data_IF_804716658613
#
_entry.id   IF_804716658613
#
_cell.length_a   1.000
_cell.length_b   1.000
_cell.length_c   1.000
_cell.angle_alpha   90.00
_cell.angle_beta   90.00
_cell.angle_gamma   90.00
#
_symmetry.space_group_name_H-M   'P 1'
#
loop_
_entity.id
_entity.type
_entity.pdbx_description
1 polymer ?
#
# COMPACT_ATOMS: atom_id res chain seq x y z
N UNK A 1 27.65 -21.70 -7.47
CA UNK A 1 26.91 -22.50 -7.75
C UNK A 1 26.30 -22.30 -9.23
N UNK A 2 26.81 -21.88 -10.39
CA UNK A 2 26.94 -21.07 -11.59
C UNK A 2 26.99 -22.52 -12.35
N UNK A 3 26.72 -23.67 -12.24
CA UNK A 3 26.33 -24.86 -13.37
C UNK A 3 25.45 -25.88 -13.92
N UNK A 4 24.56 -25.66 -12.62
CA UNK A 4 23.65 -26.14 -12.55
C UNK A 4 21.65 -25.59 -11.63
N UNK A 5 22.30 -24.17 -11.68
CA UNK A 5 20.81 -23.45 -11.40
C UNK A 5 20.06 -23.12 -12.12
N UNK A 6 18.75 -23.47 -12.43
CA UNK A 6 17.78 -23.33 -13.06
C UNK A 6 16.61 -21.89 -12.46
N UNK A 7 16.40 -22.34 -11.50
CA UNK A 7 16.18 -21.25 -10.62
C UNK A 7 16.87 -20.74 -9.33
N UNK A 8 17.19 -19.57 -9.52
CA UNK A 8 17.93 -18.76 -8.25
C UNK A 8 16.75 -17.74 -7.35
N UNK A 9 16.78 -18.38 -6.26
CA UNK A 9 15.85 -17.34 -5.32
C UNK A 9 16.84 -17.13 -4.63
N UNK A 10 16.16 -15.40 -3.94
CA UNK A 10 17.38 -14.40 -2.67
C UNK A 10 16.34 -14.63 -1.47
N UNK A 11 16.88 -14.97 -0.82
CA UNK A 11 16.47 -14.61 0.59
C UNK A 11 16.72 -13.20 1.14
N UNK A 12 15.29 -12.60 1.39
CA UNK A 12 15.84 -11.00 2.09
C UNK A 12 14.83 -10.73 3.41
N UNK A 13 15.31 -9.59 3.89
CA UNK A 13 14.37 -9.41 5.00
C UNK A 13 13.93 -7.57 5.22
N UNK A 14 12.98 -7.76 6.01
CA UNK A 14 12.35 -6.30 6.17
C UNK A 14 12.82 -5.67 7.49
N UNK A 15 13.46 -4.66 7.26
CA UNK A 15 14.37 -3.49 8.44
C UNK A 15 13.03 -2.94 9.27
N UNK A 16 12.00 -4.10 9.65
CA UNK A 16 11.32 -3.31 10.58
C UNK A 16 11.57 -1.81 11.81
N UNK A 17 12.75 -2.72 12.25
CA UNK A 17 13.20 -1.45 13.76
C UNK A 17 13.73 0.16 12.86
N UNK A 18 13.50 -0.03 11.58
CA UNK A 18 13.34 1.80 11.22
C UNK A 18 12.43 2.14 10.73
N UNK A 19 11.33 1.82 10.71
CA UNK A 19 9.85 2.05 10.46
C UNK A 19 9.13 2.20 11.48
N UNK A 20 9.14 3.76 12.53
CA UNK A 20 8.72 4.03 13.38
C UNK A 20 7.33 3.96 13.39
N UNK A 21 6.67 3.71 14.06
CA UNK A 21 4.76 3.35 14.16
C UNK A 21 4.24 2.05 14.71
N UNK A 22 4.99 0.73 14.56
CA UNK A 22 4.70 -0.42 14.29
C UNK A 22 5.80 -0.66 15.79
N UNK A 23 4.77 -1.92 16.37
CA UNK A 23 5.14 -3.00 17.60
C UNK A 23 5.84 -3.65 17.48
N UNK A 24 5.80 -4.40 16.40
CA UNK A 24 6.72 -5.57 15.87
C UNK A 24 8.08 -5.49 15.74
N UNK A 25 9.23 -6.40 16.06
CA UNK A 25 10.77 -5.82 16.43
C UNK A 25 11.04 -7.42 15.64
N UNK A 26 10.31 -8.09 15.33
CA UNK A 26 10.79 -9.38 14.60
C UNK A 26 10.90 -8.94 12.74
N UNK A 27 11.82 -9.12 11.76
CA UNK A 27 11.78 -8.77 10.56
C UNK A 27 10.46 -9.95 9.99
N UNK A 28 10.12 -9.70 8.68
CA UNK A 28 9.77 -10.53 7.98
C UNK A 28 11.30 -11.16 6.90
N UNK A 29 10.87 -12.49 7.00
CA UNK A 29 11.77 -13.24 5.76
C UNK A 29 11.14 -13.57 4.71
N UNK A 30 11.60 -13.21 3.63
CA UNK A 30 10.69 -13.38 2.47
C UNK A 30 11.96 -14.05 1.19
N UNK A 31 11.66 -15.04 0.13
CA UNK A 31 12.33 -15.75 -0.87
C UNK A 31 11.70 -14.54 -1.96
N UNK A 32 12.58 -14.57 -2.72
CA UNK A 32 11.89 -13.65 -3.92
C UNK A 32 12.48 -14.54 -5.30
N UNK A 33 10.93 -15.45 -5.81
CA UNK A 33 11.12 -15.91 -6.78
C UNK A 33 10.35 -15.54 -8.06
N UNK A 34 10.75 -16.08 -9.23
CA UNK A 34 10.47 -15.36 -10.87
C UNK A 34 9.41 -16.33 -10.96
N UNK A 35 7.93 -16.13 -11.13
CA UNK A 35 7.03 -16.51 -11.72
C UNK A 35 5.97 -17.36 -10.64
N UNK A 36 4.72 -17.59 -9.89
CA UNK A 36 3.59 -17.97 -11.03
C UNK A 36 2.04 -17.32 -10.33
N UNK A 37 1.24 -17.44 -10.70
CA UNK A 37 -0.35 -17.00 -9.87
C UNK A 37 -1.36 -18.17 -9.72
N UNK A 38 -2.52 -18.32 -9.33
CA UNK A 38 -3.76 -18.40 -10.30
C UNK A 38 -5.24 -18.27 -9.51
N UNK A 39 -6.70 -18.49 -10.27
CA UNK A 39 -7.41 -18.71 -9.69
C UNK A 39 -8.47 -19.99 -10.45
N UNK A 40 -9.45 -20.13 -10.51
CA UNK A 40 -10.66 -19.89 -10.17
C UNK A 40 -11.90 -21.31 -9.56
N UNK A 41 -13.15 -20.99 -10.34
CA UNK A 41 -14.36 -22.32 -10.01
C UNK A 41 -14.48 -22.89 -8.55
N UNK A 42 -15.84 -23.03 -8.70
CA UNK A 42 -17.20 -22.98 -9.19
C UNK A 42 -18.47 -23.11 -8.79
N UNK A 43 -19.17 -24.35 -8.38
CA UNK A 43 -20.91 -24.82 -8.94
C UNK A 43 -21.03 -25.87 -7.25
N UNK A 44 -21.90 -26.26 -6.73
CA UNK A 44 -22.52 -26.82 -5.72
C UNK A 44 -22.66 -28.35 -6.01
N UNK A 45 -23.07 -28.49 -7.19
CA UNK A 45 -23.22 -29.68 -7.84
C UNK A 45 -24.71 -30.46 -8.02
N UNK A 46 -24.96 -31.86 -8.25
CA UNK A 46 -25.97 -32.45 -8.83
C UNK A 46 -26.41 -33.59 -8.28
N UNK A 47 -27.23 -34.21 -8.51
CA UNK A 47 -27.87 -35.48 -7.24
C UNK A 47 -26.95 -36.41 -7.47
N UNK A 48 -26.66 -36.82 -8.33
CA UNK A 48 -25.37 -37.76 -8.13
C UNK A 48 -24.04 -37.82 -8.68
N UNK A 49 -23.07 -38.01 -7.74
CA UNK A 49 -22.99 -38.46 -6.72
C UNK A 49 -23.61 -38.16 -5.21
N UNK A 50 -24.38 -39.15 -4.53
CA UNK A 50 -24.98 -38.22 -3.21
C UNK A 50 -24.24 -37.87 -2.44
N UNK A 51 -23.62 -37.09 -2.76
CA UNK A 51 -22.37 -35.92 -1.70
C UNK A 51 -22.24 -34.98 -2.11
N UNK A 52 -22.70 -33.82 -1.04
CA UNK A 52 -22.29 -32.52 -1.24
C UNK A 52 -20.63 -32.44 -1.54
N UNK A 53 -20.17 -31.48 -3.17
CA UNK A 53 -18.76 -31.48 -3.27
C UNK A 53 -18.07 -30.56 -2.02
N UNK A 54 -16.56 -30.70 -2.46
CA UNK A 54 -15.91 -29.51 -1.78
C UNK A 54 -15.96 -28.06 -2.36
N UNK A 55 -15.95 -28.06 -3.64
CA UNK A 55 -15.94 -27.09 -4.57
C UNK A 55 -17.88 -26.42 -4.19
N UNK A 56 -18.69 -26.49 -3.37
CA UNK A 56 -19.58 -26.14 -2.83
C UNK A 56 -19.60 -24.72 -2.14
N UNK A 57 -20.06 -23.64 -2.14
CA UNK A 57 -19.87 -22.50 -1.20
C UNK A 57 -20.56 -23.16 -0.17
N UNK A 58 -20.04 -22.59 1.22
CA UNK A 58 -20.37 -22.99 2.60
C UNK A 58 -19.86 -22.01 3.54
N UNK A 59 -20.38 -21.40 4.50
CA UNK A 59 -19.86 -20.95 5.64
C UNK A 59 -18.67 -21.50 5.88
N UNK A 60 -17.64 -20.32 6.64
CA UNK A 60 -16.50 -21.09 6.93
C UNK A 60 -15.67 -19.52 7.09
N UNK A 61 -14.30 -19.61 7.09
CA UNK A 61 -13.47 -18.68 7.14
C UNK A 61 -13.55 -17.58 6.01
N UNK A 62 -13.88 -16.11 6.16
CA UNK A 62 -13.89 -15.71 5.43
C UNK A 62 -12.79 -14.32 5.80
N UNK A 63 -12.04 -13.86 4.99
CA UNK A 63 -10.95 -12.97 5.36
C UNK A 63 -9.55 -13.22 5.40
N UNK A 64 -9.01 -12.41 5.67
CA UNK A 64 -7.54 -13.05 6.22
C UNK A 64 -6.56 -14.16 5.15
N UNK A 65 -7.32 -14.34 3.88
CA UNK A 65 -6.41 -15.04 3.07
C UNK A 65 -5.48 -14.48 2.15
N UNK A 66 -4.61 -14.98 1.40
CA UNK A 66 -3.58 -14.27 0.76
C UNK A 66 -4.09 -14.36 -0.45
N UNK A 67 -3.76 -12.98 -1.37
CA UNK A 67 -4.69 -12.52 -2.86
C UNK A 67 -3.14 -12.14 -3.41
N UNK A 68 -3.12 -12.42 -4.83
CA UNK A 68 -2.60 -11.12 -5.47
C UNK A 68 -3.50 -10.39 -6.56
N UNK A 69 -3.33 -8.72 -6.26
CA UNK A 69 -3.78 -7.79 -7.38
C UNK A 69 -2.88 -7.91 -8.06
N UNK A 70 -3.65 -7.66 -9.41
CA UNK A 70 -1.94 -7.36 -10.93
C UNK A 70 -2.71 -5.93 -11.37
N UNK A 71 -1.66 -5.63 -12.06
CA UNK A 71 -1.31 -4.51 -13.11
C UNK A 71 -1.70 -3.07 -12.38
N UNK A 72 -1.52 -2.74 -10.62
CA UNK A 72 -1.63 -1.88 -10.28
C UNK A 72 -0.40 -1.28 -10.30
N UNK A 73 -0.88 -0.30 -11.42
CA UNK A 73 0.14 0.98 -11.68
C UNK A 73 1.05 2.03 -10.18
N UNK A 74 1.99 2.47 -10.80
CA UNK A 74 2.68 2.85 -9.49
C UNK A 74 3.07 4.74 -9.90
N UNK A 75 2.12 5.84 -9.35
CA UNK A 75 2.24 7.03 -9.30
C UNK A 75 2.94 7.92 -9.32
N UNK A 76 4.07 7.23 -8.20
CA UNK A 76 5.34 8.04 -7.31
C UNK A 76 5.83 7.24 -6.64
N UNK A 77 7.09 7.37 -6.54
CA UNK A 77 7.88 6.86 -5.41
C UNK A 77 8.37 8.00 -4.84
N UNK A 78 8.68 8.35 -3.69
CA UNK A 78 8.81 9.30 -2.34
C UNK A 78 10.20 8.66 -2.55
N UNK A 79 11.34 9.28 -2.17
CA UNK A 79 12.54 8.87 -1.50
C UNK A 79 13.24 10.02 -0.49
N UNK A 80 13.52 9.45 0.78
CA UNK A 80 13.70 10.59 1.58
C UNK A 80 15.23 11.01 1.01
N UNK A 81 15.06 12.47 1.78
CA UNK A 81 16.41 13.14 0.95
C UNK A 81 15.78 13.90 -0.67
N UNK A 82 15.16 13.01 -1.55
CA UNK A 82 14.93 13.99 -2.46
C UNK A 82 13.46 14.71 -2.61
N UNK A 83 13.42 15.76 -3.27
CA UNK A 83 12.05 16.36 -3.99
C UNK A 83 10.78 15.37 -4.26
N UNK A 84 11.18 13.95 -4.62
CA UNK A 84 10.26 13.04 -4.60
C UNK A 84 9.54 12.44 -3.17
N UNK A 85 9.64 13.13 -2.93
CA UNK A 85 9.33 12.65 -0.99
C UNK A 85 8.35 13.58 -0.74
N UNK A 86 8.15 15.09 -1.11
CA UNK A 86 6.76 15.56 -0.85
C UNK A 86 5.98 15.27 -1.65
N UNK A 87 4.90 16.24 -1.56
CA UNK A 87 3.28 16.23 -1.90
C UNK A 87 3.71 17.34 -3.06
N UNK A 88 4.75 17.88 -3.56
CA UNK A 88 5.00 19.02 -4.39
C UNK A 88 4.46 18.56 -5.48
N UNK A 89 4.07 19.09 -6.57
CA UNK A 89 3.90 18.83 -8.48
C UNK A 89 4.42 19.84 -9.31
N UNK A 90 4.75 19.75 -10.26
CA UNK A 90 4.91 20.93 -11.68
C UNK A 90 3.60 21.67 -11.58
N UNK A 91 2.85 21.14 -11.10
CA UNK A 91 1.36 22.01 -10.85
C UNK A 91 0.85 22.77 -9.90
N UNK A 92 1.27 22.13 -8.93
CA UNK A 92 1.06 22.63 -7.23
C UNK A 92 2.27 22.76 -6.61
N UNK A 93 2.36 23.97 -6.27
CA UNK A 93 3.54 24.59 -5.83
C UNK A 93 3.80 24.76 -4.48
N UNK A 94 2.47 23.87 -3.46
CA UNK A 94 2.22 24.34 -2.50
C UNK A 94 3.21 22.74 -1.20
N UNK A 95 3.97 24.07 -0.53
CA UNK A 95 5.02 22.98 -0.09
C UNK A 95 4.11 22.22 1.32
N UNK A 96 4.29 20.71 1.32
CA UNK A 96 3.16 20.05 1.66
C UNK A 96 3.98 18.79 2.05
N UNK A 97 4.39 17.78 2.84
CA UNK A 97 4.25 16.20 3.27
C UNK A 97 3.45 15.84 2.44
N UNK A 98 4.20 14.59 1.91
CA UNK A 98 3.08 13.31 2.04
C UNK A 98 1.95 12.86 3.22
N UNK A 99 2.33 13.26 4.41
CA UNK A 99 1.37 13.27 5.61
C UNK A 99 0.17 13.67 5.28
N UNK A 100 -1.24 13.80 5.62
CA UNK A 100 -2.24 14.28 5.47
C UNK A 100 -1.99 15.16 7.07
N UNK A 101 -2.91 16.34 6.58
CA UNK A 101 -3.06 16.96 8.24
C UNK A 101 -3.65 15.82 9.38
N UNK A 102 -2.67 15.92 10.63
CA UNK A 102 -3.44 14.57 11.50
C UNK A 102 -2.65 13.42 11.85
N UNK A 103 -1.62 13.28 10.44
CA UNK A 103 -1.48 11.98 9.57
C UNK A 103 -2.12 10.96 9.36
N UNK A 104 -2.04 10.03 8.37
CA UNK A 104 -3.24 9.15 8.54
C UNK A 104 -3.34 8.05 9.51
N UNK A 105 -4.77 7.82 9.83
CA UNK A 105 -5.81 7.84 10.56
C UNK A 105 -5.25 5.70 10.47
N UNK A 106 -5.51 5.68 12.27
CA UNK A 106 -4.60 4.92 12.78
C UNK A 106 -3.06 3.97 12.12
N UNK A 107 -2.64 4.40 11.36
CA UNK A 107 -1.05 4.41 10.94
C UNK A 107 0.07 5.75 11.59
N UNK A 108 -0.77 7.06 11.56
CA UNK A 108 0.85 7.82 11.91
C UNK A 108 1.27 8.18 10.72
N UNK A 109 2.39 9.10 11.09
CA UNK A 109 3.25 9.95 10.12
C UNK A 109 4.40 8.85 8.97
N UNK A 110 4.20 8.83 7.64
CA UNK A 110 5.44 8.30 7.13
C UNK A 110 6.72 9.54 7.01
N UNK A 111 7.82 8.13 6.81
CA UNK A 111 8.70 8.96 7.61
C UNK A 111 10.01 8.58 6.44
N UNK A 112 9.97 7.30 5.88
CA UNK A 112 10.68 6.17 5.36
C UNK A 112 10.18 6.58 3.64
N UNK A 113 10.85 5.91 2.78
CA UNK A 113 10.57 5.95 1.50
C UNK A 113 8.84 5.25 1.47
N UNK A 114 8.24 5.54 0.30
CA UNK A 114 7.15 5.32 -0.09
C UNK A 114 6.45 5.53 -1.29
N UNK A 115 5.66 4.38 -1.79
CA UNK A 115 4.58 4.42 -3.11
C UNK A 115 3.38 4.94 -3.23
N UNK A 116 3.11 5.35 -4.05
CA UNK A 116 1.81 6.01 -4.42
C UNK A 116 1.32 4.68 -5.37
N UNK A 117 0.33 3.69 -5.24
CA UNK A 117 -0.40 2.74 -5.92
C UNK A 117 -1.84 3.41 -6.46
N UNK A 118 -2.19 2.76 -7.72
CA UNK A 118 -3.51 2.87 -8.26
C UNK A 118 -4.43 2.05 -7.14
N UNK A 119 -5.54 3.21 -6.20
CA UNK A 119 -6.52 1.93 -6.12
C UNK A 119 -6.23 2.05 -4.60
N UNK A 120 -7.12 0.39 -4.43
CA UNK A 120 -6.79 -0.18 -3.30
C UNK A 120 -6.11 -1.14 -3.18
N UNK A 121 -5.39 -1.86 -2.11
CA UNK A 121 -4.38 -2.62 -2.28
C UNK A 121 -4.97 -3.84 -0.73
N UNK A 122 -4.39 -5.09 -1.04
CA UNK A 122 -4.47 -5.94 0.17
C UNK A 122 -4.67 -5.85 1.42
N UNK A 123 -5.65 -5.61 1.91
CA UNK A 123 -5.44 -5.67 3.38
C UNK A 123 -5.70 -4.25 4.49
N UNK A 124 -5.73 -4.48 5.21
CA UNK A 124 -5.65 -3.66 6.38
C UNK A 124 -4.24 -2.20 6.18
N UNK A 125 -4.48 -1.26 6.52
CA UNK A 125 -3.21 -0.29 7.45
C UNK A 125 -2.36 -1.52 8.25
N UNK A 126 -1.23 -0.86 7.77
CA UNK A 126 0.22 -1.51 9.22
C UNK A 126 0.52 -3.53 8.87
N UNK A 127 -0.29 -3.72 7.38
CA UNK A 127 0.14 -4.98 6.75
C UNK A 127 1.25 -5.12 6.53
N UNK A 128 2.44 -6.03 6.39
CA UNK A 128 3.12 -6.13 5.07
C UNK A 128 2.58 -6.33 3.48
N UNK A 129 3.06 -5.73 2.77
CA UNK A 129 2.48 -5.87 1.30
C UNK A 129 3.87 -6.11 0.51
N UNK A 130 3.87 -7.47 -0.02
CA UNK A 130 5.15 -8.05 -1.67
C UNK A 130 4.63 -7.55 -2.92
N UNK A 131 5.63 -6.67 -3.28
CA UNK A 131 5.62 -5.84 -4.22
C UNK A 131 5.91 -7.10 -5.12
N UNK A 132 5.92 -7.27 -6.82
CA UNK A 132 6.57 -7.56 -7.75
C UNK A 132 6.30 -7.08 -8.92
N UNK A 133 7.56 -6.79 -9.68
CA UNK A 133 7.45 -6.20 -11.33
C UNK A 133 6.61 -6.71 -12.27
N UNK A 134 5.95 -6.16 -13.23
CA UNK A 134 4.89 -6.69 -14.26
C UNK A 134 5.44 -5.39 -15.16
N UNK A 135 5.59 -6.40 -16.51
CA UNK A 135 5.93 -5.84 -17.66
C UNK A 135 5.47 -4.93 -18.16
N UNK A 136 4.91 -3.74 -17.70
CA UNK A 136 4.31 -2.68 -18.57
C UNK A 136 4.60 -1.44 -17.50
N UNK A 137 5.12 -0.12 -18.21
CA UNK A 137 5.41 1.39 -18.02
C UNK A 137 4.65 2.08 -18.79
N UNK A 138 4.13 2.95 -18.12
CA UNK A 138 3.82 4.08 -18.56
C UNK A 138 4.10 5.31 -18.02
N UNK A 139 4.04 6.53 -18.48
CA UNK A 139 4.37 7.81 -18.06
C UNK A 139 3.32 8.64 -17.10
N UNK A 140 3.36 9.24 -16.39
CA UNK A 140 1.95 9.27 -14.94
C UNK A 140 2.71 10.71 -14.63
N UNK A 141 1.83 11.91 -15.10
CA UNK A 141 2.31 12.94 -14.31
C UNK A 141 1.60 13.74 -13.52
N UNK A 142 1.64 13.64 -12.25
CA UNK A 142 0.71 14.09 -11.14
C UNK A 142 0.05 15.16 -11.06
N UNK A 143 -0.63 15.80 -10.92
CA UNK A 143 -1.49 17.07 -11.06
C UNK A 143 -1.23 18.12 -9.93
N UNK A 144 -1.65 16.93 -8.90
CA UNK A 144 -2.09 17.09 -7.20
C UNK A 144 -2.18 16.17 -6.89
N UNK A 145 -1.62 16.37 -5.37
CA UNK A 145 -2.29 15.35 -4.42
C UNK A 145 -3.03 15.70 -2.84
N UNK A 146 -3.67 15.16 -2.91
CA UNK A 146 -4.54 15.77 -1.56
C UNK A 146 -3.57 15.31 -0.24
N UNK A 147 -3.29 16.40 0.44
CA UNK A 147 -3.11 16.19 1.64
C UNK A 147 -3.90 16.69 2.99
N UNK A 148 -5.40 16.63 2.55
CA UNK A 148 -6.34 17.23 3.64
C UNK A 148 -6.59 16.12 4.71
N UNK A 149 -7.60 16.45 5.79
CA UNK A 149 -7.28 15.81 6.94
C UNK A 149 -8.45 14.87 6.90
N UNK A 150 -7.68 13.58 7.20
CA UNK A 150 -8.53 11.98 6.71
C UNK A 150 -9.31 11.19 8.14
N UNK A 151 -9.33 12.65 9.14
CA UNK A 151 -10.03 12.58 10.27
C UNK A 151 -11.63 13.10 10.69
N UNK A 152 -12.21 13.12 9.37
CA UNK A 152 -13.55 13.68 9.12
C UNK A 152 -13.25 14.42 7.72
N UNK A 153 -14.21 15.73 7.52
CA UNK A 153 -14.33 16.35 6.18
C UNK A 153 -13.45 17.33 6.13
N UNK A 154 -12.16 16.58 5.46
CA UNK A 154 -10.39 17.68 5.16
C UNK A 154 -11.20 18.85 4.37
N UNK A 155 -10.60 20.24 4.65
CA UNK A 155 -10.84 21.67 4.14
C UNK A 155 -9.95 22.24 3.82
N UNK A 156 -8.60 21.99 4.48
CA UNK A 156 -7.32 22.52 4.06
C UNK A 156 -6.49 21.67 3.65
N UNK A 157 -5.34 22.16 2.89
CA UNK A 157 -4.21 20.94 2.70
C UNK A 157 -3.01 21.15 3.01
N UNK A 158 -2.77 22.49 3.84
CA UNK A 158 -1.75 22.51 5.02
C UNK A 158 -2.23 23.55 6.48
N UNK A 159 -0.98 23.51 7.30
CA UNK A 159 -1.41 24.36 8.62
C UNK A 159 -1.59 25.27 8.56
N UNK A 160 -0.96 26.05 7.53
CA UNK A 160 -0.44 27.39 7.18
C UNK A 160 -1.88 27.58 6.79
N UNK A 161 -2.66 27.14 5.56
CA UNK A 161 -3.58 27.59 4.96
C UNK A 161 -4.59 27.36 6.36
N UNK A 162 -4.89 26.32 7.15
CA UNK A 162 -5.85 26.63 8.05
C UNK A 162 -5.64 27.74 9.27
N UNK A 163 -4.26 28.34 9.21
CA UNK A 163 -4.27 29.21 10.19
C UNK A 163 -4.28 30.30 9.83
N UNK A 164 -4.26 30.77 8.44
CA UNK A 164 -4.67 32.20 7.41
C UNK A 164 -6.11 32.03 7.00
N UNK A 165 -6.73 30.97 7.56
CA UNK A 165 -8.18 30.88 7.09
C UNK A 165 -8.83 31.15 8.50
N UNK A 166 -8.21 30.53 9.76
CA UNK A 166 -9.18 31.09 10.92
C UNK A 166 -8.46 32.33 12.02
N UNK A 167 -7.21 32.86 11.01
CA UNK A 167 -6.28 33.74 11.55
C UNK A 167 -6.15 33.44 13.31
N UNK A 168 -6.22 34.80 14.00
CA UNK A 168 -5.76 35.28 15.67
C UNK A 168 -7.16 34.01 16.36
N UNK A 169 -7.17 32.76 16.52
CA UNK A 169 -7.99 31.82 17.44
C UNK A 169 -7.35 31.69 18.74
N UNK A 170 -8.11 32.07 20.00
CA UNK A 170 -7.97 31.98 21.25
C UNK A 170 -7.56 30.60 21.30
N UNK A 171 -6.61 29.79 21.91
CA UNK A 171 -6.18 28.63 22.31
C UNK A 171 -6.77 28.19 23.32
N UNK A 172 -7.93 27.59 23.56
CA UNK A 172 -8.38 26.87 25.37
C UNK A 172 -7.14 25.97 25.48
#
# INVERSE_FOLDING_TARGET
MMKLCTVIRVLTHTQIRKMKGLRQKKAHLNEIQIIVVFARVACIGAWHPARVSYTVARAGQNGYHHRTEMNKKIYRLGKVGEETHTAITEFDRTEKEITPLGGFPHYGIVKDDYLLINGCCVGPKKRVVTLRQTSREEEIKLKFIDTSSNGGHGRFQTAEEKAKFYGRVIKA
#
